data_IF_598035691363
#
_entry.id   IF_598035691363
#
_cell.length_a   1.000
_cell.length_b   1.000
_cell.length_c   1.000
_cell.angle_alpha   90.00
_cell.angle_beta   90.00
_cell.angle_gamma   90.00
#
_symmetry.space_group_name_H-M   'P 1'
#
loop_
_entity.id
_entity.type
_entity.pdbx_description
1 polymer ?
#
# COMPACT_ATOMS: atom_id res chain seq x y z
N UNK A 1 29.43 -4.85 33.04
CA UNK A 1 27.92 -4.23 32.93
C UNK A 1 26.87 -5.29 32.33
N UNK A 2 25.70 -5.23 33.14
CA UNK A 2 24.77 -6.80 33.19
C UNK A 2 24.26 -6.47 32.28
N UNK A 3 24.05 -7.74 31.02
CA UNK A 3 23.17 -8.23 30.02
C UNK A 3 21.93 -8.10 30.77
N UNK A 4 20.68 -7.33 30.54
CA UNK A 4 19.62 -7.51 30.69
C UNK A 4 18.92 -8.55 29.87
N UNK A 5 18.46 -8.79 30.59
CA UNK A 5 17.79 -10.20 29.34
C UNK A 5 16.80 -9.10 28.96
N UNK A 6 16.79 -9.48 27.01
CA UNK A 6 16.21 -9.26 26.42
C UNK A 6 14.36 -9.58 26.22
N UNK A 7 13.48 -8.56 26.60
CA UNK A 7 12.18 -9.11 26.36
C UNK A 7 11.51 -10.09 25.54
N UNK A 8 10.89 -11.37 25.61
CA UNK A 8 10.49 -12.26 24.28
C UNK A 8 9.07 -11.74 23.94
N UNK A 9 8.69 -10.13 24.03
CA UNK A 9 7.42 -9.97 23.83
C UNK A 9 6.65 -9.22 22.81
N UNK A 10 7.08 -9.15 21.53
CA UNK A 10 7.62 -8.68 20.36
C UNK A 10 6.11 -7.80 20.20
N UNK A 11 5.98 -6.68 20.84
CA UNK A 11 4.70 -6.20 20.21
C UNK A 11 4.91 -4.86 19.24
N UNK A 12 4.00 -4.61 18.10
CA UNK A 12 3.91 -3.60 17.16
C UNK A 12 4.67 -2.21 17.35
N UNK A 13 3.68 -1.50 18.68
CA UNK A 13 4.34 -0.46 19.07
C UNK A 13 5.01 0.01 19.80
N UNK A 14 5.85 -1.21 20.72
CA UNK A 14 7.07 -1.16 21.39
C UNK A 14 8.17 -1.27 20.55
N UNK A 15 8.33 -1.72 19.39
CA UNK A 15 9.53 -2.27 19.13
C UNK A 15 9.75 -1.06 17.52
N UNK A 16 8.53 -0.86 17.07
CA UNK A 16 8.99 0.62 15.92
C UNK A 16 8.95 2.01 16.98
N UNK A 17 9.07 1.97 18.32
CA UNK A 17 9.03 3.52 19.00
C UNK A 17 8.41 4.44 18.13
N UNK A 18 7.30 4.10 17.20
CA UNK A 18 6.37 5.14 16.64
C UNK A 18 5.27 5.73 17.49
N UNK A 19 5.66 6.49 18.01
CA UNK A 19 4.76 7.34 19.11
C UNK A 19 3.25 8.40 18.39
N UNK A 20 3.39 7.31 17.72
CA UNK A 20 1.83 8.17 16.93
C UNK A 20 0.47 7.69 17.78
N UNK A 21 -0.13 8.73 18.63
CA UNK A 21 -1.64 8.38 19.11
C UNK A 21 -2.78 8.86 17.96
N UNK A 22 -3.13 7.31 17.94
CA UNK A 22 -4.68 7.63 16.99
C UNK A 22 -5.71 8.81 17.17
N UNK A 23 -5.58 9.39 18.11
CA UNK A 23 -6.27 10.29 18.43
C UNK A 23 -6.13 11.97 17.82
N UNK A 24 -4.64 11.86 18.04
CA UNK A 24 -3.75 13.30 17.31
C UNK A 24 -3.82 13.21 15.78
N UNK A 25 -3.57 12.03 15.47
CA UNK A 25 -3.43 11.57 13.99
C UNK A 25 -5.25 12.14 13.34
N UNK A 26 -6.21 11.33 14.03
CA UNK A 26 -6.74 11.71 13.52
C UNK A 26 -7.49 12.78 13.64
N UNK A 27 -7.33 13.95 14.54
CA UNK A 27 -7.16 15.40 14.14
C UNK A 27 -6.50 15.65 13.49
N UNK A 28 -5.25 15.72 13.19
CA UNK A 28 -4.34 16.22 12.28
C UNK A 28 -5.08 16.37 11.05
N UNK A 29 -5.40 15.47 10.66
CA UNK A 29 -6.14 14.96 9.36
C UNK A 29 -7.28 15.96 8.81
N UNK A 30 -8.01 16.13 10.05
CA UNK A 30 -9.51 16.74 9.80
C UNK A 30 -8.70 18.45 10.04
N UNK A 31 -7.95 19.13 10.32
CA UNK A 31 -7.57 20.41 10.33
C UNK A 31 -7.03 20.50 9.15
N UNK A 32 -6.15 19.71 8.79
CA UNK A 32 -5.52 19.35 7.07
C UNK A 32 -6.96 19.48 6.28
N UNK A 33 -7.98 18.76 6.13
CA UNK A 33 -9.12 18.34 5.30
C UNK A 33 -9.80 19.89 5.49
N UNK A 34 -9.87 21.15 6.90
CA UNK A 34 -10.87 21.70 6.53
C UNK A 34 -9.92 23.21 6.03
N UNK A 35 -8.62 23.01 5.94
CA UNK A 35 -7.85 24.19 5.57
C UNK A 35 -7.64 23.65 3.60
N UNK A 36 -8.41 22.48 3.60
CA UNK A 36 -8.03 21.95 1.83
C UNK A 36 -6.84 21.45 1.05
N UNK A 37 -5.91 21.03 2.28
CA UNK A 37 -4.83 20.72 2.33
C UNK A 37 -5.11 19.01 1.74
N UNK A 38 -4.23 18.31 0.97
CA UNK A 38 -4.09 16.86 0.04
C UNK A 38 -3.48 16.50 1.09
N UNK A 39 -4.56 15.37 1.68
CA UNK A 39 -3.92 14.72 2.63
C UNK A 39 -3.60 13.24 2.26
N UNK A 40 -2.30 12.58 2.10
CA UNK A 40 -2.07 10.66 2.02
C UNK A 40 -1.58 10.05 3.21
N UNK A 41 -2.69 9.33 3.58
CA UNK A 41 -1.96 8.31 4.34
C UNK A 41 -1.68 6.80 4.00
N UNK A 42 -0.35 6.66 4.12
CA UNK A 42 0.03 5.25 3.62
C UNK A 42 0.05 3.96 5.01
N UNK A 43 -1.06 3.20 5.06
CA UNK A 43 -0.69 1.84 5.78
C UNK A 43 0.42 1.13 5.70
N UNK A 44 1.05 0.20 6.64
CA UNK A 44 1.82 -0.99 6.34
C UNK A 44 1.15 -1.97 7.04
N UNK A 45 1.49 -3.44 6.35
CA UNK A 45 0.38 -4.89 6.59
C UNK A 45 1.52 -5.33 6.84
N UNK A 46 1.10 -6.64 7.40
CA UNK A 46 2.17 -7.76 7.42
C UNK A 46 3.51 -7.65 7.88
N UNK A 47 3.87 -6.83 9.39
CA UNK A 47 4.81 -7.24 10.67
C UNK A 47 5.05 -8.73 11.16
N UNK A 48 6.34 -8.79 11.11
CA UNK A 48 6.77 -10.21 11.18
C UNK A 48 5.68 -10.95 12.91
N UNK A 49 5.41 -10.30 13.35
CA UNK A 49 4.15 -10.82 14.54
C UNK A 49 2.74 -10.59 14.29
N UNK A 50 2.44 -9.99 13.41
CA UNK A 50 0.94 -9.75 13.43
C UNK A 50 0.46 -10.59 13.12
N UNK A 51 -1.14 -10.47 13.86
CA UNK A 51 -1.72 -11.57 13.90
C UNK A 51 -3.02 -11.41 12.83
N UNK A 52 -3.94 -11.87 12.33
CA UNK A 52 -5.71 -11.35 11.62
C UNK A 52 -6.06 -10.34 12.43
N UNK A 53 -6.09 -10.43 13.51
CA UNK A 53 -6.70 -9.28 14.01
C UNK A 53 -6.47 -8.03 13.69
N UNK A 54 -4.78 -7.79 13.70
CA UNK A 54 -4.17 -6.72 13.41
C UNK A 54 -4.28 -6.31 11.79
N UNK A 55 -4.22 -7.34 10.99
CA UNK A 55 -4.27 -7.16 9.70
C UNK A 55 -6.15 -6.60 9.44
N UNK A 56 -6.98 -7.24 10.06
CA UNK A 56 -8.43 -6.34 10.06
C UNK A 56 -8.45 -4.79 11.16
N UNK A 57 -7.37 -4.84 11.82
CA UNK A 57 -7.51 -3.44 12.06
C UNK A 57 -6.87 -2.59 11.05
N UNK A 58 -5.94 -2.54 10.37
CA UNK A 58 -5.24 -2.26 9.23
C UNK A 58 -6.54 -1.95 8.24
N UNK A 59 -7.19 -2.78 8.14
CA UNK A 59 -8.25 -2.65 6.90
C UNK A 59 -9.24 -1.49 7.52
N UNK A 60 -9.53 -1.64 9.19
CA UNK A 60 -10.61 -0.55 9.72
C UNK A 60 -9.85 0.77 9.49
N UNK A 61 -8.57 0.90 9.59
CA UNK A 61 -8.03 2.08 9.51
C UNK A 61 -7.86 2.75 8.27
N UNK A 62 -8.10 1.49 6.99
CA UNK A 62 -8.19 2.62 5.48
C UNK A 62 -9.82 2.89 5.75
N UNK A 63 -10.88 2.37 6.09
CA UNK A 63 -12.53 2.42 6.09
C UNK A 63 -12.20 4.23 6.86
N UNK A 64 -11.56 4.45 8.23
CA UNK A 64 -11.74 5.02 9.02
C UNK A 64 -11.46 6.94 8.00
N UNK A 65 -10.11 6.31 7.41
CA UNK A 65 -9.78 7.57 6.59
C UNK A 65 -10.24 7.56 5.19
N UNK A 66 -11.47 6.89 5.19
CA UNK A 66 -12.31 7.49 3.65
C UNK A 66 -13.36 8.37 4.61
N UNK A 67 -13.56 8.19 5.53
CA UNK A 67 -14.47 8.78 6.44
C UNK A 67 -14.03 9.86 6.83
N UNK A 68 -12.76 9.91 6.92
CA UNK A 68 -12.20 11.45 7.12
C UNK A 68 -11.92 11.96 6.17
N UNK A 69 -11.98 12.05 5.05
CA UNK A 69 -11.76 12.78 4.10
C UNK A 69 -10.35 12.54 3.67
N UNK A 70 -9.27 11.55 3.90
CA UNK A 70 -8.04 11.47 3.16
C UNK A 70 -8.30 11.26 1.98
N UNK A 71 -7.55 11.94 1.08
CA UNK A 71 -7.57 11.98 -0.33
C UNK A 71 -6.87 10.90 -1.07
N UNK A 72 -5.93 10.19 -0.66
CA UNK A 72 -5.05 8.72 -0.98
C UNK A 72 -4.70 7.88 0.37
N UNK A 73 -4.70 6.62 0.06
CA UNK A 73 -4.53 5.57 1.14
C UNK A 73 -4.04 4.51 0.68
N UNK A 74 -2.73 4.27 0.50
CA UNK A 74 -2.07 2.69 -0.01
C UNK A 74 -1.70 1.80 1.11
N UNK A 75 -2.05 0.95 0.70
CA UNK A 75 -1.55 -0.34 1.93
C UNK A 75 -0.50 -1.35 1.16
N UNK A 76 0.58 -1.26 2.10
CA UNK A 76 1.91 -1.98 1.65
C UNK A 76 2.27 -2.97 2.30
N UNK A 77 2.93 -3.92 2.05
CA UNK A 77 3.44 -4.72 2.77
C UNK A 77 4.58 -4.49 3.73
N UNK A 78 5.39 -5.13 4.54
CA UNK A 78 6.27 -4.59 5.41
C UNK A 78 7.24 -5.08 4.84
N UNK A 79 8.67 -4.22 4.49
CA UNK A 79 9.65 -4.48 3.83
C UNK A 79 10.87 -3.91 4.85
N UNK A 80 11.52 -5.06 5.12
CA UNK A 80 12.71 -4.96 6.40
C UNK A 80 13.51 -4.24 6.08
N UNK A 81 13.87 -3.33 6.51
CA UNK A 81 15.18 -2.44 6.29
C UNK A 81 16.19 -2.19 6.95
N UNK A 82 17.45 -2.62 6.31
CA UNK A 82 18.54 -2.78 7.44
C UNK A 82 18.75 -1.91 8.26
N UNK A 83 19.48 -2.36 9.53
CA UNK A 83 19.84 -1.38 10.97
C UNK A 83 18.59 -1.38 11.36
N UNK A 84 17.30 -2.05 11.59
CA UNK A 84 16.06 -1.59 11.97
C UNK A 84 16.54 -2.90 13.36
N UNK A 85 15.65 -2.76 14.40
CA UNK A 85 15.28 -3.94 15.16
C UNK A 85 14.69 -5.00 14.36
N UNK A 86 13.44 -5.09 13.94
CA UNK A 86 12.71 -6.17 13.16
C UNK A 86 13.82 -6.48 12.01
N UNK A 87 14.46 -5.62 11.62
CA UNK A 87 15.30 -6.67 10.41
C UNK A 87 16.41 -7.61 10.79
N UNK A 88 16.90 -6.95 12.47
CA UNK A 88 18.07 -8.01 13.47
C UNK A 88 17.46 -9.19 13.65
N UNK A 89 15.91 -9.03 14.24
CA UNK A 89 15.33 -9.94 14.57
C UNK A 89 14.82 -11.24 13.33
N UNK A 90 15.09 -10.47 12.07
CA UNK A 90 14.19 -11.35 10.98
C UNK A 90 15.87 -12.17 10.86
N UNK A 91 17.08 -11.45 11.00
CA UNK A 91 18.06 -12.20 10.88
C UNK A 91 18.57 -13.03 11.29
N UNK A 92 18.03 -13.04 12.99
CA UNK A 92 18.23 -13.67 14.09
C UNK A 92 17.60 -15.37 14.13
N UNK A 93 16.27 -15.08 13.33
CA UNK A 93 15.30 -15.89 13.00
C UNK A 93 15.52 -17.06 11.55
N UNK A 94 16.63 -16.32 11.34
CA UNK A 94 16.87 -17.17 9.43
C UNK A 94 15.78 -16.89 8.37
N UNK A 95 14.66 -15.84 9.05
CA UNK A 95 14.25 -15.58 7.84
C UNK A 95 14.27 -14.64 6.95
N UNK A 96 15.64 -13.56 7.21
CA UNK A 96 16.82 -13.21 6.31
C UNK A 96 17.75 -13.63 6.06
N UNK A 97 18.33 -14.74 5.51
CA UNK A 97 19.70 -14.79 5.23
C UNK A 97 20.62 -14.34 5.03
N UNK A 98 20.82 -13.53 3.83
CA UNK A 98 21.62 -12.13 3.41
C UNK A 98 21.08 -11.18 2.76
N UNK A 99 21.98 -9.79 3.18
CA UNK A 99 21.86 -8.82 1.97
C UNK A 99 22.00 -9.12 0.25
N UNK A 100 21.59 -10.03 0.51
CA UNK A 100 22.19 -10.30 -1.48
C UNK A 100 20.97 -9.70 -2.33
N UNK A 101 20.92 -9.78 -3.45
CA UNK A 101 20.30 -9.15 -4.79
C UNK A 101 18.78 -9.40 -4.65
N UNK A 102 18.40 -10.51 -4.06
CA UNK A 102 16.93 -11.20 -4.02
C UNK A 102 16.35 -10.28 -2.65
N UNK A 103 17.50 -9.73 -1.41
CA UNK A 103 16.68 -9.11 -0.67
C UNK A 103 16.42 -8.04 -1.25
N UNK A 104 17.10 -7.62 -1.74
CA UNK A 104 16.72 -6.14 -2.80
C UNK A 104 15.88 -6.04 -3.30
N UNK A 105 15.72 -7.11 -4.17
CA UNK A 105 14.66 -7.47 -5.32
C UNK A 105 13.21 -7.50 -4.50
N UNK A 106 13.12 -7.95 -3.17
CA UNK A 106 12.39 -8.24 -2.23
C UNK A 106 11.73 -6.78 -1.55
N UNK A 107 12.94 -5.74 -1.42
CA UNK A 107 12.35 -4.53 -1.21
C UNK A 107 11.83 -3.38 -2.15
N UNK A 108 11.85 -3.70 -3.64
CA UNK A 108 11.51 -3.05 -4.38
C UNK A 108 10.21 -4.29 -4.87
N UNK A 109 9.64 -4.91 -4.42
CA UNK A 109 8.51 -5.57 -4.90
C UNK A 109 7.29 -4.92 -3.99
N UNK A 110 7.60 -4.61 -3.01
CA UNK A 110 6.17 -3.69 -2.04
C UNK A 110 5.09 -3.34 -2.91
N UNK A 111 5.70 -2.49 -3.90
CA UNK A 111 3.87 -1.84 -4.90
C UNK A 111 3.49 -2.80 -5.46
N UNK A 112 3.78 -4.05 -5.49
CA UNK A 112 3.77 -5.13 -6.37
C UNK A 112 2.39 -5.42 -5.31
N UNK A 113 1.14 -5.87 -6.17
CA UNK A 113 -0.13 -6.30 -5.76
C UNK A 113 0.24 -7.94 -5.70
N UNK A 114 0.90 -8.59 -6.66
CA UNK A 114 0.52 -9.89 -7.01
C UNK A 114 2.19 -10.48 -6.19
N UNK A 115 3.34 -9.85 -6.07
CA UNK A 115 3.96 -10.70 -5.29
C UNK A 115 4.77 -9.67 -4.52
N UNK A 116 4.48 -10.78 -3.01
CA UNK A 116 4.73 -10.11 -1.63
C UNK A 116 5.94 -11.16 -1.23
N UNK A 117 6.59 -10.50 -0.99
CA UNK A 117 7.63 -10.92 -0.13
C UNK A 117 7.06 -11.24 1.57
N UNK A 118 7.47 -12.63 2.16
CA UNK A 118 6.31 -12.18 3.44
C UNK A 118 7.21 -12.62 4.73
N UNK A 119 7.39 -11.45 5.32
CA UNK A 119 7.92 -11.74 6.73
C UNK A 119 7.10 -12.19 8.20
N UNK A 120 5.63 -12.17 7.71
CA UNK A 120 4.94 -12.61 8.93
C UNK A 120 4.61 -13.81 9.49
N UNK A 121 5.06 -14.03 10.33
CA UNK A 121 4.73 -15.98 10.89
C UNK A 121 3.29 -16.22 11.20
N UNK A 122 2.37 -15.69 11.59
CA UNK A 122 1.40 -15.69 11.87
C UNK A 122 0.11 -15.74 10.50
N UNK A 123 1.03 -15.21 9.45
CA UNK A 123 -0.45 -14.54 8.48
C UNK A 123 -0.01 -15.36 7.03
N UNK A 124 -0.31 -15.70 6.17
CA UNK A 124 0.36 -15.97 5.39
C UNK A 124 0.40 -15.02 4.15
N UNK A 125 1.68 -14.96 2.47
CA UNK A 125 1.77 -13.50 2.16
C UNK A 125 0.32 -13.84 1.05
N UNK A 126 -0.55 -14.49 0.54
CA UNK A 126 -2.11 -14.40 0.27
C UNK A 126 -3.22 -13.90 0.73
N UNK A 127 -2.95 -14.48 2.26
CA UNK A 127 -3.71 -13.49 2.55
C UNK A 127 -3.52 -11.94 3.14
N UNK A 128 -2.67 -11.74 3.43
CA UNK A 128 -1.65 -10.57 3.61
C UNK A 128 -2.08 -9.65 2.47
N UNK A 129 -1.89 -10.13 1.05
CA UNK A 129 -2.46 -9.59 -0.15
C UNK A 129 -3.65 -9.51 -0.37
N UNK A 130 -4.86 -10.33 -0.28
CA UNK A 130 -5.66 -10.29 0.27
C UNK A 130 -6.53 -8.95 1.65
N UNK A 131 -6.16 -8.94 2.38
CA UNK A 131 -6.19 -7.63 2.97
C UNK A 131 -5.79 -6.02 2.34
N UNK A 132 -4.66 -6.27 1.97
CA UNK A 132 -4.38 -5.11 1.31
C UNK A 132 -5.18 -4.67 0.34
N UNK A 133 -5.56 -5.95 -0.54
CA UNK A 133 -6.96 -5.47 -1.84
C UNK A 133 -8.30 -5.25 -1.04
N UNK A 134 -8.32 -5.64 0.17
CA UNK A 134 -9.73 -5.36 0.33
C UNK A 134 -9.57 -4.26 1.54
N UNK A 135 -8.61 -3.73 2.06
CA UNK A 135 -8.32 -2.24 2.96
C UNK A 135 -8.20 -1.27 1.12
N UNK A 136 -8.07 -1.72 0.43
CA UNK A 136 -7.46 -0.30 -0.71
C UNK A 136 -9.13 -0.36 -1.51
N UNK A 137 -9.55 -1.62 -1.63
CA UNK A 137 -11.08 -1.35 -2.35
C UNK A 137 -12.06 -0.35 -1.25
N UNK A 138 -12.19 -0.88 -0.23
CA UNK A 138 -12.54 -0.13 1.15
C UNK A 138 -12.47 1.13 0.86
N UNK A 139 -11.02 1.32 1.21
CA UNK A 139 -11.18 3.06 0.91
C UNK A 139 -11.44 3.64 -0.28
N UNK A 140 -10.97 3.27 -1.52
CA UNK A 140 -11.32 3.79 -2.67
C UNK A 140 -12.90 3.71 -2.68
N UNK A 141 -13.87 2.50 -2.84
CA UNK A 141 -15.21 2.42 -2.86
C UNK A 141 -15.55 3.56 -1.68
N UNK A 142 -15.41 3.66 -0.92
CA UNK A 142 -16.17 4.66 0.72
C UNK A 142 -15.62 5.86 -0.02
N UNK A 143 -14.61 6.28 -0.54
CA UNK A 143 -13.73 7.24 -0.74
C UNK A 143 -14.67 8.24 -2.25
N UNK A 144 -14.96 7.24 -2.97
CA UNK A 144 -15.64 7.88 -4.07
C UNK A 144 -16.94 8.00 -4.26
N UNK A 145 -17.51 6.68 -3.25
CA UNK A 145 -18.99 7.47 -2.90
C UNK A 145 -19.29 9.02 -1.67
N UNK A 146 -18.41 8.86 -0.83
CA UNK A 146 -18.60 9.58 0.10
C UNK A 146 -18.27 11.02 -0.54
N UNK A 147 -17.08 11.38 -1.43
CA UNK A 147 -16.70 12.55 -2.02
C UNK A 147 -17.19 12.62 -3.55
N UNK A 148 -17.98 12.85 -4.25
CA UNK A 148 -18.46 12.43 -5.67
C UNK A 148 -17.53 13.19 -6.25
N UNK A 149 -17.19 14.62 -5.52
CA UNK A 149 -16.21 16.10 -6.11
C UNK A 149 -14.86 15.21 -6.48
N UNK A 150 -14.13 14.18 -6.01
CA UNK A 150 -13.38 13.48 -6.78
C UNK A 150 -13.36 12.75 -7.99
N UNK A 151 -14.44 12.46 -7.93
CA UNK A 151 -14.54 11.72 -9.79
C UNK A 151 -14.45 13.08 -10.66
N UNK A 152 -15.16 14.10 -10.54
CA UNK A 152 -14.84 15.13 -11.12
C UNK A 152 -13.25 16.08 -11.43
N UNK A 153 -12.62 15.76 -10.23
CA UNK A 153 -10.86 15.90 -10.40
C UNK A 153 -10.27 14.62 -10.99
N UNK A 154 -10.23 13.40 -10.64
CA UNK A 154 -10.40 12.33 -11.92
C UNK A 154 -10.46 12.00 -12.94
N UNK A 155 -11.43 12.69 -13.49
CA UNK A 155 -11.49 12.87 -15.00
C UNK A 155 -10.58 14.55 -15.00
N UNK A 156 -10.45 15.60 -14.47
CA UNK A 156 -9.74 16.19 -14.73
C UNK A 156 -8.45 15.70 -15.36
N UNK A 157 -7.76 15.39 -14.20
CA UNK A 157 -6.08 14.68 -13.80
C UNK A 157 -6.14 14.05 -15.23
N UNK A 158 -6.85 12.77 -15.88
CA UNK A 158 -7.22 12.27 -16.90
C UNK A 158 -6.63 12.77 -18.01
N UNK A 159 -7.45 13.98 -18.08
CA UNK A 159 -7.58 14.60 -19.68
C UNK A 159 -6.05 15.69 -19.57
N UNK A 160 -5.60 16.26 -17.94
CA UNK A 160 -4.32 16.88 -17.99
C UNK A 160 -3.07 15.73 -18.07
N UNK A 161 -2.84 14.59 -18.41
CA UNK A 161 -2.15 13.44 -18.27
C UNK A 161 -1.31 13.42 -16.86
N UNK A 162 -2.08 13.57 -15.85
CA UNK A 162 -1.49 14.07 -13.99
C UNK A 162 -2.28 12.57 -13.79
N UNK A 163 -1.76 12.29 -12.51
CA UNK A 163 -2.62 11.51 -11.39
C UNK A 163 -1.81 11.88 -10.25
N UNK A 164 -3.29 12.08 -9.37
CA UNK A 164 -2.75 12.50 -8.04
C UNK A 164 -2.77 11.57 -6.89
N UNK A 165 -3.64 10.35 -7.37
CA UNK A 165 -3.88 8.92 -6.38
C UNK A 165 -3.02 8.17 -6.87
N UNK A 166 -2.83 6.69 -6.19
CA UNK A 166 -2.36 5.81 -6.43
C UNK A 166 -3.36 4.65 -7.58
N UNK A 167 -4.41 5.08 -7.03
CA UNK A 167 -5.75 4.41 -8.01
C UNK A 167 -5.57 5.18 -9.28
N UNK A 168 -5.50 6.67 -9.77
CA UNK A 168 -5.22 7.21 -10.52
C UNK A 168 -4.21 6.76 -11.48
N UNK A 169 -3.56 6.29 -11.15
CA UNK A 169 -1.53 6.33 -11.43
C UNK A 169 -2.21 4.97 -12.09
N UNK A 170 -2.42 4.04 -11.59
CA UNK A 170 -3.15 2.41 -11.70
C UNK A 170 -3.86 2.28 -13.05
N UNK A 171 -4.87 3.10 -12.88
CA UNK A 171 -6.15 3.16 -13.48
C UNK A 171 -5.80 3.61 -14.78
N UNK A 172 -5.18 4.71 -15.54
CA UNK A 172 -4.64 5.38 -16.43
C UNK A 172 -3.70 4.60 -16.90
N UNK A 173 -2.58 3.76 -16.09
CA UNK A 173 -1.76 2.86 -16.55
C UNK A 173 -2.35 1.61 -17.44
N UNK A 174 -3.83 1.23 -17.01
CA UNK A 174 -4.39 0.13 -17.63
C UNK A 174 -5.16 0.36 -19.23
N UNK A 175 -5.68 1.81 -18.82
CA UNK A 175 -6.58 2.33 -19.86
C UNK A 175 -5.20 3.03 -21.16
N UNK A 176 -4.48 3.14 -20.80
CA UNK A 176 -3.54 3.67 -22.06
C UNK A 176 -3.06 2.42 -22.18
N UNK A 177 -2.44 1.35 -21.54
CA UNK A 177 -1.98 -0.11 -22.24
C UNK A 177 -3.12 -0.67 -23.28
N UNK A 178 -4.49 -0.53 -22.74
CA UNK A 178 -5.63 -1.03 -23.43
C UNK A 178 -5.91 -0.31 -24.48
N UNK A 179 -5.62 1.04 -24.91
CA UNK A 179 -5.41 2.17 -26.14
C UNK A 179 -4.65 1.60 -26.51
N UNK A 180 -3.39 0.91 -26.58
CA UNK A 180 -2.00 0.73 -27.27
C UNK A 180 -2.62 -0.72 -28.06
N UNK A 181 -2.66 -1.57 -27.05
CA UNK A 181 -3.12 -2.70 -27.93
C UNK A 181 -4.13 -2.67 -28.72
N UNK A 182 -5.45 -1.95 -28.63
CA UNK A 182 -6.45 -1.90 -29.86
C UNK A 182 -5.57 -1.23 -30.62
N UNK A 183 -4.76 -0.13 -30.70
CA UNK A 183 -4.18 0.41 -31.99
C UNK A 183 -3.18 -0.32 -32.78
N UNK A 184 -2.46 -1.55 -31.90
CA UNK A 184 -1.64 -2.25 -32.77
C UNK A 184 -2.34 -3.96 -32.98
N UNK A 185 -3.53 -4.06 -32.49
CA UNK A 185 -4.64 -4.38 -33.44
C UNK A 185 -5.22 -3.85 -34.48
N UNK A 186 -5.56 -2.93 -34.70
CA UNK A 186 -6.03 -2.34 -35.78
C UNK A 186 -4.94 -2.42 -37.14
N UNK A 187 -3.55 -1.35 -36.49
CA UNK A 187 -2.81 -1.24 -37.71
C UNK A 187 -2.00 -2.45 -38.03
N UNK A 188 -2.50 -3.94 -37.19
CA UNK A 188 -2.06 -5.31 -37.80
C UNK A 188 -3.14 -5.60 -39.15
N UNK A 189 -4.37 -5.47 -38.65
CA UNK A 189 -5.72 -5.71 -39.06
C UNK A 189 -5.54 -4.90 -40.87
N UNK A 190 -4.56 -3.86 -40.74
CA UNK A 190 -4.54 -2.80 -42.08
C UNK A 190 -3.69 -3.14 -42.88
N UNK A 191 -2.36 -3.93 -42.15
CA UNK A 191 -1.08 -4.30 -42.99
C UNK A 191 -1.33 -5.46 -43.65
N UNK A 192 -2.29 -6.25 -42.90
CA UNK A 192 -2.80 -7.51 -43.81
C UNK A 192 -4.00 -7.74 -44.71
N UNK A 193 -4.30 -6.02 -44.52
CA UNK A 193 -5.29 -6.45 -45.94
C UNK A 193 -4.70 -6.40 -47.35
N UNK A 194 -5.54 -7.29 -48.24
CA UNK A 194 -4.58 -7.92 -49.69
C UNK A 194 -4.43 -6.41 -50.60
N UNK A 195 -3.51 -6.26 -50.70
CA UNK A 195 -3.66 -4.90 -51.80
C UNK A 195 -4.33 -5.03 -53.15
N UNK A 196 -5.71 -4.90 -53.79
CA UNK A 196 -6.17 -4.93 -54.76
C UNK A 196 -5.40 -4.25 -55.94
#
# INVERSE_FOLDING_TARGET
>A
ELIEPRNPLINRRDDIKKKVKLPRLYESIRQAKKNGIFVKCNLIIGFPKETRLDMWRTVWAAIRFAFLGVDDTGVYPYSPYPGSELYEYLLSSGAIKRMDRAYFEGLMTFMDLSTTVNYCENVGSREIAFYRLLGMCAFYGLSYVMHPSRILRSWRNYQAHKSDTVFEERLFALLRRRRLEKKASEDRSAASAPVG
#
